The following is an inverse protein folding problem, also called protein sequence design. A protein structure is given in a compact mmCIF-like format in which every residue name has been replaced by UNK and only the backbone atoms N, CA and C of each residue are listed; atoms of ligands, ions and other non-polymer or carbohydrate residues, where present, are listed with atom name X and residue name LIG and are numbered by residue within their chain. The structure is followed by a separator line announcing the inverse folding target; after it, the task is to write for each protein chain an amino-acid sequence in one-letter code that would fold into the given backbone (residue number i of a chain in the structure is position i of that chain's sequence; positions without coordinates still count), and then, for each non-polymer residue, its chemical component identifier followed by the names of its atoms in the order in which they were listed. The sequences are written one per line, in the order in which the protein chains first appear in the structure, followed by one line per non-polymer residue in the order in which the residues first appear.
data_IF_086296998874
#
_entry.id   IF_086296998874
#
_cell.length_a   1.000
_cell.length_b   1.000
_cell.length_c   1.000
_cell.angle_alpha   90.00
_cell.angle_beta   90.00
_cell.angle_gamma   90.00
#
_symmetry.space_group_name_H-M   'P 1'
#
loop_
_entity.id
_entity.type
_entity.pdbx_description
1 polymer ?
#
# COMPACT_ATOMS: atom_id res chain seq x y z
N UNK A 1 4.31 2.22 3.72
CA UNK A 1 3.71 1.06 4.68
C UNK A 1 3.74 1.02 6.13
N UNK A 2 3.13 1.17 6.90
CA UNK A 2 2.93 1.68 8.11
C UNK A 2 2.98 0.52 9.15
N UNK A 3 2.99 0.80 10.57
CA UNK A 3 2.66 -0.42 11.73
C UNK A 3 1.42 -0.62 11.58
N UNK A 4 0.20 0.35 11.41
CA UNK A 4 -0.87 0.09 11.37
C UNK A 4 -1.59 -0.87 9.94
N UNK A 5 -1.12 -0.90 8.63
CA UNK A 5 -0.96 -1.88 8.07
C UNK A 5 -0.65 -3.55 8.14
N UNK A 6 0.20 -3.15 9.21
CA UNK A 6 1.07 -4.74 9.47
C UNK A 6 -0.22 -5.37 10.36
N UNK A 7 -0.64 -4.28 11.58
CA UNK A 7 -1.34 -4.86 12.38
C UNK A 7 -2.86 -4.80 11.92
N UNK A 8 -3.31 -5.28 11.21
CA UNK A 8 -4.37 -5.06 10.25
C UNK A 8 -3.86 -6.11 9.38
N UNK A 9 -3.16 -6.32 8.76
CA UNK A 9 -2.77 -7.94 8.05
C UNK A 9 -2.53 -9.40 8.65
N UNK A 10 -2.32 -9.07 10.37
CA UNK A 10 -1.87 -9.70 11.21
C UNK A 10 -3.51 -10.18 12.31
N UNK A 11 -4.36 -9.83 11.46
CA UNK A 11 -5.78 -10.10 12.18
C UNK A 11 -6.15 -9.37 13.62
N UNK A 12 -5.05 -9.02 14.06
CA UNK A 12 -4.98 -8.02 15.89
C UNK A 12 -5.50 -6.58 15.75
N UNK A 13 -6.61 -6.83 16.34
CA UNK A 13 -7.78 -5.81 16.51
C UNK A 13 -7.35 -5.21 17.98
N UNK A 14 -6.95 -5.97 18.95
CA UNK A 14 -5.85 -4.93 20.22
C UNK A 14 -4.91 -4.29 19.81
N UNK A 15 -4.23 -4.47 18.64
CA UNK A 15 -3.06 -4.15 18.27
C UNK A 15 -3.67 -2.79 17.27
N UNK A 16 -4.31 -2.69 16.40
CA UNK A 16 -5.08 -1.71 15.75
C UNK A 16 -5.87 -0.57 16.93
N UNK A 17 -6.75 -1.19 17.80
CA UNK A 17 -7.38 -0.25 18.84
C UNK A 17 -6.26 0.95 19.16
N UNK A 18 -5.14 0.29 19.99
CA UNK A 18 -4.24 1.10 20.83
C UNK A 18 -2.82 1.75 20.09
N UNK A 19 -3.29 1.39 18.42
CA UNK A 19 -2.48 2.94 17.36
C UNK A 19 -3.19 3.55 16.84
N UNK A 20 -4.42 3.53 16.72
CA UNK A 20 -5.33 4.12 16.53
C UNK A 20 -5.64 5.20 17.76
N UNK A 21 -5.73 4.56 19.24
CA UNK A 21 -5.57 5.25 20.45
C UNK A 21 -4.12 6.24 20.43
N UNK A 22 -3.49 5.57 20.12
CA UNK A 22 -1.96 6.66 20.31
C UNK A 22 -1.77 7.92 19.12
N UNK A 23 -3.06 8.22 17.75
CA UNK A 23 -2.85 8.88 17.13
C UNK A 23 -1.75 8.79 15.99
N UNK A 24 -2.29 7.02 15.36
CA UNK A 24 -0.89 6.84 14.65
C UNK A 24 -2.26 7.45 13.00
N UNK A 25 -1.01 7.76 11.65
CA UNK A 25 -1.56 7.84 10.71
C UNK A 25 -2.51 7.42 10.12
N UNK A 26 -3.67 7.39 9.97
CA UNK A 26 -4.46 6.30 9.23
C UNK A 26 -4.53 6.13 7.65
N UNK A 27 -4.23 8.00 7.27
CA UNK A 27 -4.50 8.50 5.94
C UNK A 27 -3.29 7.94 5.13
N UNK A 28 -2.07 7.33 5.81
CA UNK A 28 -0.75 6.98 5.30
C UNK A 28 -0.98 6.28 4.19
N UNK A 29 -0.94 6.38 2.91
CA UNK A 29 -1.21 5.02 1.88
C UNK A 29 -0.14 4.04 1.98
N UNK A 30 -0.49 2.66 1.62
CA UNK A 30 0.63 1.60 1.23
C UNK A 30 0.77 1.64 0.18
N UNK A 31 2.27 2.48 -0.40
CA UNK A 31 2.48 2.10 -1.33
C UNK A 31 4.01 1.67 -1.74
N UNK A 32 4.63 1.42 -2.99
CA UNK A 32 5.61 0.46 -3.49
C UNK A 32 5.52 -0.64 -4.38
N UNK A 33 6.42 -1.17 -4.97
CA UNK A 33 6.07 -2.15 -6.07
C UNK A 33 5.67 -3.16 -5.32
N UNK A 34 5.86 -3.72 -4.51
CA UNK A 34 5.43 -4.72 -3.56
C UNK A 34 3.36 -4.94 -3.63
N UNK A 35 3.09 -3.65 -3.19
CA UNK A 35 1.97 -3.49 -3.14
C UNK A 35 1.08 -3.06 -4.15
N UNK A 36 1.89 -3.26 -5.84
CA UNK A 36 1.21 -3.46 -7.05
C UNK A 36 1.22 -4.30 -7.34
N UNK A 37 0.14 -4.88 -8.64
CA UNK A 37 -0.08 -6.01 -9.38
C UNK A 37 0.96 -6.41 -10.20
N UNK A 38 0.97 -7.86 -9.92
CA UNK A 38 1.92 -8.29 -10.75
C UNK A 38 1.95 -8.17 -12.23
N UNK A 39 1.54 -7.73 -12.81
CA UNK A 39 1.24 -7.41 -14.59
C UNK A 39 1.77 -6.12 -14.92
N UNK A 40 1.05 -4.86 -13.14
CA UNK A 40 1.92 -3.78 -13.26
C UNK A 40 3.09 -3.76 -12.96
N UNK A 41 3.92 -4.52 -12.06
CA UNK A 41 5.04 -3.85 -11.58
C UNK A 41 5.99 -3.62 -12.38
N UNK A 42 6.14 -4.09 -13.64
CA UNK A 42 7.61 -3.74 -14.21
C UNK A 42 7.77 -2.76 -15.22
N UNK A 43 5.96 -2.06 -15.22
CA UNK A 43 6.03 -0.56 -15.66
C UNK A 43 5.97 0.30 -14.81
N UNK A 44 5.90 0.01 -13.34
CA UNK A 44 6.17 1.02 -12.44
C UNK A 44 7.45 1.71 -12.48
N UNK A 45 7.64 2.88 -12.24
CA UNK A 45 8.90 3.66 -11.98
C UNK A 45 8.53 4.44 -10.94
N UNK A 46 9.40 4.31 -9.65
CA UNK A 46 9.33 4.65 -8.07
C UNK A 46 10.14 6.26 -8.50
N UNK A 47 9.68 7.39 -8.35
CA UNK A 47 10.47 8.46 -7.95
C UNK A 47 10.34 9.01 -6.44
N UNK A 48 11.55 9.28 -5.47
CA UNK A 48 11.63 10.11 -4.18
C UNK A 48 10.72 11.21 -3.91
N UNK A 49 10.51 12.20 -5.14
CA UNK A 49 10.11 13.28 -5.37
C UNK A 49 7.99 13.00 -6.18
N UNK A 50 8.23 12.19 -6.72
CA UNK A 50 6.69 11.75 -7.49
C UNK A 50 6.49 10.58 -7.77
N UNK A 51 5.44 9.99 -7.20
CA UNK A 51 4.75 9.04 -7.54
C UNK A 51 4.03 8.96 -9.25
N UNK A 52 4.46 8.53 -10.12
CA UNK A 52 4.04 9.00 -11.22
C UNK A 52 3.78 6.85 -11.32
N UNK A 53 2.35 7.15 -11.40
CA UNK A 53 1.36 6.02 -11.63
C UNK A 53 1.11 5.97 -13.29
N UNK A 54 2.42 5.41 -13.96
CA UNK A 54 2.25 4.72 -15.11
C UNK A 54 1.68 3.56 -14.91
N UNK A 55 0.50 3.21 -15.39
CA UNK A 55 -0.11 1.67 -15.76
C UNK A 55 -0.10 1.37 -16.37
N UNK A 56 0.42 -0.07 -17.49
CA UNK A 56 0.79 -0.15 -18.22
C UNK A 56 -1.25 -0.44 -19.03
N UNK A 57 -1.06 -0.17 -20.19
CA UNK A 57 -3.04 0.04 -20.46
C UNK A 57 -2.85 -1.91 -20.65
N UNK A 58 -2.08 -2.23 -20.96
CA UNK A 58 -2.17 -4.03 -20.90
C UNK A 58 -2.18 -4.45 -19.63
N UNK A 59 -3.16 -5.23 -18.74
CA UNK A 59 -3.99 -5.50 -18.06
C UNK A 59 -4.15 -6.86 -18.39
N UNK A 60 -3.97 -8.24 -16.84
CA UNK A 60 -4.42 -9.16 -17.04
C UNK A 60 -5.86 -8.91 -16.26
N UNK A 61 -6.35 -7.72 -15.79
CA UNK A 61 -7.57 -7.57 -14.46
C UNK A 61 -8.52 -7.80 -15.59
N UNK A 62 -9.89 -8.83 -14.94
CA UNK A 62 -11.15 -9.17 -15.78
C UNK A 62 -11.86 -8.49 -14.90
N UNK A 63 -11.91 -7.43 -14.20
CA UNK A 63 -13.08 -6.86 -13.82
C UNK A 63 -13.71 -7.37 -13.14
#
# INVERSE_FOLDING_TARGET
ENVLHIAIVNEDPGMVKFLLDSGVNFQERCFGNFMCPEDQKSSRTDSLTHEWVNVCPETNYEG
#
